data_IF_873257920041
#
_entry.id   IF_873257920041
#
_cell.length_a   1.000
_cell.length_b   1.000
_cell.length_c   1.000
_cell.angle_alpha   90.00
_cell.angle_beta   90.00
_cell.angle_gamma   90.00
#
_symmetry.space_group_name_H-M   'P 1'
#
loop_
_entity.id
_entity.type
_entity.pdbx_description
1 polymer ?
#
# COMPACT_ATOMS: atom_id res chain seq x y z
N UNK A 1 -10.56 0.54 -18.11
CA UNK A 1 -9.81 1.80 -18.09
C UNK A 1 -8.93 1.97 -16.50
N UNK A 2 -7.54 1.74 -16.43
CA UNK A 2 -7.01 1.99 -15.44
C UNK A 2 -7.46 3.80 -14.56
N UNK A 3 -7.48 3.40 -13.35
CA UNK A 3 -7.32 4.73 -12.80
C UNK A 3 -6.43 5.26 -11.57
N UNK A 4 -5.74 6.12 -11.33
CA UNK A 4 -4.55 6.12 -10.55
C UNK A 4 -5.10 7.83 -9.73
N UNK A 5 -4.51 6.91 -8.39
CA UNK A 5 -4.63 8.38 -7.13
C UNK A 5 -3.35 8.41 -6.94
N UNK A 6 -2.77 9.71 -5.98
CA UNK A 6 -1.76 9.68 -5.35
C UNK A 6 -2.21 9.36 -4.45
N UNK A 7 -1.42 8.81 -3.60
CA UNK A 7 -1.14 8.64 -2.00
C UNK A 7 -0.12 9.30 -1.43
N UNK A 8 0.14 10.17 -0.68
CA UNK A 8 1.51 11.15 0.08
C UNK A 8 1.07 11.32 1.35
N UNK A 9 2.38 11.91 2.24
CA UNK A 9 1.97 12.58 3.78
C UNK A 9 0.91 13.68 3.70
N UNK A 10 0.70 13.93 2.43
CA UNK A 10 -0.37 15.63 2.55
C UNK A 10 -1.89 15.27 2.58
N UNK A 11 -2.03 13.87 1.69
CA UNK A 11 -3.12 12.85 1.87
C UNK A 11 -3.84 12.89 2.64
N UNK A 12 -5.33 13.69 2.82
CA UNK A 12 -5.95 13.75 4.28
C UNK A 12 -6.94 13.00 4.63
N UNK A 13 -7.12 12.12 6.08
CA UNK A 13 -7.45 10.97 6.44
C UNK A 13 -8.87 10.39 5.46
N UNK A 14 -9.64 11.78 5.27
CA UNK A 14 -11.11 11.74 4.24
C UNK A 14 -10.82 11.10 2.78
N UNK A 15 -9.66 11.76 2.38
CA UNK A 15 -9.15 11.38 0.85
C UNK A 15 -8.95 9.84 0.64
N UNK A 16 -8.00 9.29 2.21
CA UNK A 16 -7.80 7.90 2.18
C UNK A 16 -8.62 6.90 2.39
N UNK A 17 -10.05 7.55 2.49
CA UNK A 17 -11.35 6.39 3.04
C UNK A 17 -11.92 6.23 1.66
N UNK A 18 -11.58 7.24 0.35
CA UNK A 18 -11.97 7.44 -0.73
C UNK A 18 -11.84 6.12 -1.48
N UNK A 19 -10.21 6.38 -1.51
CA UNK A 19 -9.29 5.11 -2.13
C UNK A 19 -9.97 3.79 -1.95
N UNK A 20 -10.91 3.54 -0.88
CA UNK A 20 -11.44 1.88 -0.17
C UNK A 20 -12.45 2.16 -0.98
N UNK A 21 -13.10 2.62 -1.37
CA UNK A 21 -14.73 2.50 -2.04
C UNK A 21 -14.55 1.75 -3.49
N UNK A 22 -13.63 0.98 -4.07
CA UNK A 22 -14.06 0.74 -5.59
C UNK A 22 -13.99 -0.54 -4.79
N UNK A 23 -13.49 -0.93 -3.64
CA UNK A 23 -13.45 -2.55 -3.05
C UNK A 23 -14.08 -2.69 -2.54
N UNK A 24 -15.29 -2.31 -1.91
CA UNK A 24 -16.14 -2.15 -1.50
C UNK A 24 -17.58 -2.01 -2.76
N UNK A 25 -17.18 -2.10 -3.64
CA UNK A 25 -18.35 -1.98 -5.09
C UNK A 25 -18.02 -3.68 -5.68
N UNK A 26 -16.50 -4.39 -5.36
CA UNK A 26 -16.00 -5.91 -5.63
C UNK A 26 -15.29 -5.58 -6.74
N UNK A 27 -14.67 -4.27 -6.69
CA UNK A 27 -13.33 -4.06 -7.55
C UNK A 27 -12.27 -4.24 -6.76
N UNK A 28 -11.23 -4.85 -7.68
CA UNK A 28 -9.91 -4.84 -6.80
C UNK A 28 -8.77 -3.55 -6.97
N UNK A 29 -8.20 -3.12 -6.04
CA UNK A 29 -7.08 -1.91 -6.08
C UNK A 29 -5.62 -2.55 -5.97
N UNK A 30 -4.80 -1.90 -6.61
CA UNK A 30 -3.42 -1.98 -6.24
C UNK A 30 -3.12 -0.54 -5.37
N UNK A 31 -1.94 -1.42 -4.60
CA UNK A 31 -0.90 -0.22 -4.14
C UNK A 31 0.80 -0.14 -4.54
N UNK A 32 1.00 0.87 -5.19
CA UNK A 32 1.99 1.07 -6.16
C UNK A 32 3.06 2.16 -5.26
N UNK A 33 4.16 2.20 -5.38
CA UNK A 33 5.36 2.84 -4.80
C UNK A 33 6.26 3.11 -6.27
N UNK A 34 6.70 4.53 -5.48
CA UNK A 34 7.41 4.83 -6.73
C UNK A 34 8.95 4.00 -6.83
N UNK A 35 9.54 3.31 -5.55
CA UNK A 35 10.41 2.29 -5.27
C UNK A 35 9.83 0.86 -4.40
N UNK A 36 10.48 0.02 -4.06
CA UNK A 36 10.69 -1.09 -3.17
C UNK A 36 9.06 -1.52 -3.16
N UNK A 37 9.10 -1.64 -1.75
CA UNK A 37 7.81 -2.41 -1.42
C UNK A 37 6.85 -1.91 -0.69
N UNK A 38 6.01 -1.32 -1.69
CA UNK A 38 4.92 -0.31 -0.78
C UNK A 38 4.15 -1.30 0.70
N UNK A 39 4.08 0.13 1.12
CA UNK A 39 3.65 -0.12 3.03
C UNK A 39 4.73 -0.25 3.49
N UNK A 40 6.31 -0.15 3.26
CA UNK A 40 7.29 -0.23 4.14
C UNK A 40 7.91 1.31 4.44
N UNK A 41 7.95 1.92 5.44
CA UNK A 41 8.18 3.10 6.13
C UNK A 41 7.54 3.87 5.05
N UNK A 42 6.30 3.70 4.12
CA UNK A 42 5.92 4.85 3.40
C UNK A 42 4.63 5.11 3.54
N UNK A 43 3.33 6.11 2.72
CA UNK A 43 2.25 6.22 3.15
C UNK A 43 1.04 5.58 3.32
N UNK A 44 1.41 4.19 2.05
CA UNK A 44 0.45 2.84 1.80
C UNK A 44 0.28 2.10 2.95
N UNK A 45 1.43 2.21 4.36
CA UNK A 45 1.36 1.41 5.56
C UNK A 45 -0.57 1.75 5.94
N UNK A 46 -0.77 3.19 6.09
CA UNK A 46 -2.33 3.45 6.32
C UNK A 46 -3.47 2.91 5.77
N UNK A 47 -3.01 2.67 4.57
CA UNK A 47 -4.28 2.30 3.22
C UNK A 47 -4.28 0.82 4.05
N UNK A 48 -3.21 -0.15 3.78
CA UNK A 48 -3.44 -1.42 4.47
C UNK A 48 -4.09 -1.77 5.64
N UNK A 49 -3.67 -0.62 6.59
CA UNK A 49 -4.56 -0.33 8.18
C UNK A 49 -5.69 0.12 7.87
N UNK A 50 -6.47 0.67 7.00
CA UNK A 50 -7.62 1.35 6.70
C UNK A 50 -8.41 -0.21 6.26
N UNK A 51 -7.60 -0.72 5.34
CA UNK A 51 -8.30 -2.00 4.92
C UNK A 51 -8.66 -2.89 5.72
N UNK A 52 -7.88 -3.51 6.92
CA UNK A 52 -7.85 -4.35 7.50
C UNK A 52 -9.35 -3.84 8.23
N UNK A 53 -9.13 -2.94 8.61
CA UNK A 53 -10.40 -2.32 9.59
C UNK A 53 -11.57 -2.37 9.13
N UNK A 54 -11.38 -2.37 7.57
CA UNK A 54 -12.59 -2.77 6.81
C UNK A 54 -13.02 -4.23 6.62
N UNK A 55 -12.77 -5.07 6.79
CA UNK A 55 -12.35 -6.58 6.63
C UNK A 55 -12.31 -6.84 5.13
N UNK A 56 -11.80 -5.86 4.46
CA UNK A 56 -10.98 -5.96 2.91
C UNK A 56 -9.62 -6.89 3.12
N UNK A 57 -9.96 -7.91 2.49
CA UNK A 57 -8.87 -8.94 2.35
C UNK A 57 -7.03 -8.05 1.48
N UNK A 58 -6.41 -8.10 2.36
CA UNK A 58 -4.88 -7.07 1.63
C UNK A 58 -4.27 -8.50 1.07
N UNK A 59 -3.62 -8.78 -0.08
CA UNK A 59 -2.91 -9.67 -0.60
C UNK A 59 -1.45 -9.24 -1.19
N UNK A 60 -0.25 -9.42 -0.07
CA UNK A 60 1.00 -9.30 -0.58
C UNK A 60 1.30 -9.35 -1.89
N UNK A 61 2.32 -9.05 -2.72
CA UNK A 61 3.23 -9.37 -3.63
C UNK A 61 4.46 -9.29 -3.71
N UNK A 62 5.16 -10.27 -3.98
CA UNK A 62 6.69 -10.22 -3.90
C UNK A 62 6.67 -9.32 -4.62
N UNK A 63 8.10 -8.20 -3.86
CA UNK A 63 8.49 -7.49 -3.86
C UNK A 63 10.33 -6.91 -3.96
N UNK A 64 11.34 -6.20 -4.60
CA UNK A 64 12.11 -5.34 -3.52
C UNK A 64 12.15 -5.08 -2.86
N UNK A 65 12.75 -5.18 -1.66
CA UNK A 65 13.13 -4.55 -0.45
C UNK A 65 14.54 -4.26 -0.11
N UNK A 66 15.18 -2.76 -0.06
CA UNK A 66 16.16 -2.50 0.05
C UNK A 66 16.55 -3.12 1.71
N UNK A 67 15.89 -3.00 2.70
CA UNK A 67 16.31 -2.67 3.72
C UNK A 67 16.25 -4.53 4.04
N UNK A 68 15.53 -5.84 3.38
CA UNK A 68 15.96 -6.72 3.58
C UNK A 68 17.21 -7.26 2.29
N UNK A 69 17.43 -6.90 1.27
CA UNK A 69 18.47 -6.71 0.46
C UNK A 69 19.52 -6.66 1.28
N UNK A 70 19.57 -5.57 2.53
CA UNK A 70 20.83 -4.93 2.96
C UNK A 70 20.79 -5.82 4.11
N UNK A 71 20.14 -6.63 4.63
CA UNK A 71 20.31 -7.44 5.60
C UNK A 71 20.02 -8.72 5.49
N UNK A 72 20.31 -9.63 4.09
CA UNK A 72 20.30 -11.16 3.44
C UNK A 72 22.03 -10.42 3.08
N UNK A 73 22.90 -9.43 2.56
CA UNK A 73 24.10 -9.20 2.09
C UNK A 73 25.03 -8.67 3.56
N UNK A 74 24.07 -8.49 4.83
CA UNK A 74 25.09 -8.28 6.05
C UNK A 74 25.74 -9.23 6.57
N UNK A 75 25.66 -10.39 6.60
CA UNK A 75 25.97 -11.74 6.87
C UNK A 75 25.80 -11.46 8.41
N UNK A 76 24.72 -11.12 8.92
CA UNK A 76 23.89 -11.11 10.37
C UNK A 76 23.13 -12.41 10.31
#
# INVERSE_FOLDING_TARGET
VLSFSILNKFTQDVELRDFLNPCLSGKDIGLLSEAGCPGIADPGADVVKLAHEKGIKVIPLVGPSSIILALMSSGL
#
